data_IF_778579715731
#
_entry.id   IF_778579715731
#
_cell.length_a   1.000
_cell.length_b   1.000
_cell.length_c   1.000
_cell.angle_alpha   90.00
_cell.angle_beta   90.00
_cell.angle_gamma   90.00
#
_symmetry.space_group_name_H-M   'P 1'
#
loop_
_entity.id
_entity.type
_entity.pdbx_description
1 polymer ?
#
# COMPACT_ATOMS: atom_id res chain seq x y z
N UNK A 1 -21.79 -14.55 25.01
CA UNK A 1 -21.80 -13.37 24.17
C UNK A 1 -20.43 -12.85 23.92
N UNK A 2 -20.17 -12.56 22.78
CA UNK A 2 -18.53 -11.89 22.24
C UNK A 2 -18.58 -10.60 22.25
N UNK A 3 -17.91 -9.84 22.74
CA UNK A 3 -17.59 -8.12 22.86
C UNK A 3 -16.20 -8.03 21.89
N UNK A 4 -15.93 -7.31 21.20
CA UNK A 4 -14.79 -6.84 20.39
C UNK A 4 -14.51 -5.33 20.79
N UNK A 5 -13.33 -4.90 20.70
CA UNK A 5 -13.00 -3.60 20.63
C UNK A 5 -11.08 -3.17 20.31
N UNK A 6 -11.07 -2.19 19.96
CA UNK A 6 -10.10 -1.52 19.70
C UNK A 6 -9.14 -0.94 20.52
N UNK A 7 -8.08 -1.43 21.61
CA UNK A 7 -7.71 -0.79 22.29
C UNK A 7 -6.07 -0.20 22.12
N UNK A 8 -5.75 0.89 22.72
CA UNK A 8 -4.45 0.98 22.61
C UNK A 8 -3.11 0.16 23.16
N UNK A 9 -2.32 -0.31 22.75
CA UNK A 9 -1.59 -1.14 22.70
C UNK A 9 -0.30 -0.61 23.34
N UNK A 10 0.22 -0.15 22.15
CA UNK A 10 1.69 1.00 22.04
C UNK A 10 1.58 2.11 21.94
N UNK A 11 2.41 3.06 21.96
CA UNK A 11 2.49 4.56 21.92
C UNK A 11 3.92 4.57 21.50
N UNK A 12 4.20 4.62 20.31
CA UNK A 12 5.64 4.83 19.18
C UNK A 12 5.87 6.13 18.80
N UNK A 13 6.95 6.94 19.41
CA UNK A 13 7.55 7.93 19.39
C UNK A 13 8.38 8.13 18.20
N UNK A 14 6.98 8.18 17.25
CA UNK A 14 7.78 8.45 15.60
C UNK A 14 6.75 9.28 14.99
N UNK A 15 6.67 9.95 14.83
CA UNK A 15 5.77 11.08 13.61
C UNK A 15 6.10 10.40 12.34
N UNK A 16 4.89 9.86 11.55
CA UNK A 16 5.37 9.19 10.60
C UNK A 16 3.84 9.68 9.37
N UNK A 17 4.42 9.27 8.32
CA UNK A 17 3.36 9.27 7.02
C UNK A 17 2.83 8.13 6.45
N UNK A 18 3.76 7.16 6.37
CA UNK A 18 3.25 6.11 6.24
C UNK A 18 3.71 5.13 6.93
N UNK A 19 3.21 3.72 7.31
CA UNK A 19 3.46 1.97 7.77
C UNK A 19 3.38 0.79 6.50
N UNK A 20 4.35 0.69 6.61
CA UNK A 20 4.42 -0.98 5.55
C UNK A 20 4.59 -1.74 6.49
N UNK A 21 4.06 -2.67 7.10
CA UNK A 21 3.82 -3.91 7.39
C UNK A 21 4.57 -5.34 6.60
N UNK A 22 5.39 -6.05 7.20
CA UNK A 22 6.20 -6.85 6.32
C UNK A 22 6.74 -8.24 7.28
N UNK A 23 7.19 -9.16 7.00
CA UNK A 23 7.21 -10.47 7.85
C UNK A 23 8.64 -11.06 6.72
N UNK A 24 9.72 -11.47 7.50
CA UNK A 24 10.42 -12.41 7.20
C UNK A 24 10.88 -13.38 8.34
N UNK A 25 11.05 -14.36 7.63
CA UNK A 25 10.43 -15.85 8.18
C UNK A 25 9.08 -15.96 9.42
N UNK A 26 9.48 -15.45 10.59
CA UNK A 26 8.72 -15.79 11.53
C UNK A 26 8.25 -14.63 12.70
N UNK A 27 9.27 -13.64 11.63
CA UNK A 27 9.93 -11.90 12.57
C UNK A 27 8.85 -10.68 11.39
N UNK A 28 8.29 -10.29 12.50
CA UNK A 28 7.06 -8.47 11.44
C UNK A 28 8.01 -8.02 11.64
N UNK A 29 8.16 -6.42 11.17
CA UNK A 29 8.75 -5.75 10.44
C UNK A 29 7.40 -4.30 10.52
N UNK A 30 7.84 -3.12 10.48
CA UNK A 30 7.00 -1.98 10.10
C UNK A 30 8.36 -1.01 9.68
N UNK A 31 8.14 -0.80 8.82
CA UNK A 31 8.74 0.04 7.67
C UNK A 31 8.18 1.66 8.07
N UNK A 32 8.46 2.55 8.49
CA UNK A 32 7.46 4.13 9.39
C UNK A 32 8.62 4.59 8.35
N UNK A 33 7.79 6.05 7.11
CA UNK A 33 8.36 6.72 6.87
C UNK A 33 8.46 8.17 7.63
N UNK A 34 9.35 9.05 8.75
CA UNK A 34 9.42 9.16 9.25
C UNK A 34 9.99 11.01 8.53
N UNK A 35 9.24 11.73 7.91
CA UNK A 35 9.84 13.21 7.44
C UNK A 35 10.96 14.02 8.34
N UNK A 36 10.16 14.13 9.48
CA UNK A 36 10.20 15.04 11.06
C UNK A 36 11.91 14.96 10.96
N UNK A 37 11.99 13.08 10.79
CA UNK A 37 13.92 12.67 11.18
C UNK A 37 14.37 12.51 10.21
N UNK A 38 14.40 12.82 8.76
CA UNK A 38 14.55 12.24 7.71
C UNK A 38 14.88 11.22 7.43
N UNK A 39 14.13 10.02 8.01
CA UNK A 39 14.17 8.85 7.70
C UNK A 39 13.25 7.99 7.63
N UNK A 40 13.66 6.63 7.31
CA UNK A 40 13.07 5.36 6.89
C UNK A 40 13.21 4.39 8.47
N UNK A 41 12.27 5.01 9.29
CA UNK A 41 12.34 3.88 10.78
C UNK A 41 12.23 2.18 10.71
N UNK A 42 12.29 1.30 10.77
CA UNK A 42 12.33 -0.10 10.53
C UNK A 42 12.53 -0.66 12.46
N UNK A 43 11.11 -0.83 12.54
CA UNK A 43 10.60 -1.09 13.81
C UNK A 43 10.24 -2.77 13.66
N UNK A 44 10.65 -3.99 14.69
CA UNK A 44 10.44 -5.16 14.82
C UNK A 44 9.74 -5.25 16.17
N UNK A 45 9.23 -6.43 15.98
CA UNK A 45 8.21 -6.99 16.86
C UNK A 45 9.17 -8.08 18.03
N UNK A 46 8.87 -8.08 19.40
CA UNK A 46 9.59 -8.23 20.55
C UNK A 46 8.84 -9.13 20.93
N UNK A 47 8.78 -10.61 20.92
CA UNK A 47 7.74 -11.69 21.10
C UNK A 47 8.24 -12.01 22.90
N UNK A 48 8.98 -11.56 23.39
CA UNK A 48 9.78 -11.50 24.84
C UNK A 48 8.74 -9.93 25.62
N UNK A 49 8.72 -8.96 25.40
CA UNK A 49 8.46 -7.89 25.39
C UNK A 49 7.25 -7.63 24.91
N UNK A 50 6.58 -8.46 24.33
CA UNK A 50 5.04 -8.07 23.32
C UNK A 50 4.80 -6.54 23.15
N UNK A 51 6.03 -6.32 22.27
CA UNK A 51 5.88 -4.73 21.94
C UNK A 51 6.97 -4.58 21.06
N UNK A 52 7.23 -3.74 19.86
CA UNK A 52 7.61 -3.39 18.41
C UNK A 52 8.81 -2.21 19.03
N UNK A 53 10.02 -2.92 19.07
CA UNK A 53 11.14 -1.68 19.02
C UNK A 53 11.95 -1.59 18.10
N UNK A 54 12.88 -0.47 17.67
CA UNK A 54 13.80 0.19 16.89
C UNK A 54 14.93 -0.80 16.11
N UNK A 55 14.72 -1.55 14.85
CA UNK A 55 15.38 -2.25 14.84
C UNK A 55 16.55 -1.81 13.86
N UNK A 56 16.08 -1.02 12.68
CA UNK A 56 17.08 0.10 11.77
C UNK A 56 16.43 1.17 11.63
N UNK A 57 17.45 2.39 10.91
CA UNK A 57 17.04 3.29 10.68
C UNK A 57 17.63 3.92 9.31
N UNK A 58 17.02 4.51 8.11
CA UNK A 58 17.67 4.09 6.82
C UNK A 58 17.59 5.57 6.60
N UNK A 59 18.73 6.76 6.77
CA UNK A 59 18.82 8.11 6.39
C UNK A 59 18.04 8.50 4.94
N UNK A 60 17.47 9.44 4.89
CA UNK A 60 17.27 9.85 3.37
C UNK A 60 16.30 11.32 3.74
N UNK A 61 16.91 12.42 2.99
CA UNK A 61 16.14 13.68 3.27
C UNK A 61 14.95 13.74 2.23
N UNK A 62 13.95 13.95 3.34
CA UNK A 62 12.50 14.43 2.83
C UNK A 62 12.23 13.27 2.74
N UNK A 63 11.64 11.62 3.43
CA UNK A 63 11.35 10.94 3.29
C UNK A 63 9.94 11.44 2.74
N UNK A 64 8.93 10.80 2.24
CA UNK A 64 7.85 10.99 1.89
C UNK A 64 7.17 9.45 2.05
N UNK A 65 7.56 8.41 2.15
CA UNK A 65 7.08 7.22 1.87
C UNK A 65 7.99 5.65 2.02
N UNK A 66 7.68 4.76 2.56
CA UNK A 66 8.31 3.34 3.05
C UNK A 66 7.18 2.53 2.38
N UNK A 67 7.95 1.46 1.90
CA UNK A 67 7.48 0.40 1.29
C UNK A 67 8.27 -0.82 0.89
N UNK A 68 7.87 -1.88 1.67
CA UNK A 68 8.68 -2.98 1.92
C UNK A 68 8.27 -4.39 0.36
N UNK A 69 9.13 -5.12 -0.16
CA UNK A 69 8.64 -5.72 -1.08
C UNK A 69 9.69 -7.59 -0.80
N UNK A 70 9.01 -8.11 -0.33
CA UNK A 70 9.69 -9.66 -0.34
C UNK A 70 9.61 -10.62 -1.35
N UNK A 71 10.74 -10.73 -2.47
CA UNK A 71 10.79 -10.93 -3.83
C UNK A 71 11.56 -12.40 -3.08
N UNK A 72 10.95 -13.67 -3.54
CA UNK A 72 12.09 -14.58 -2.60
C UNK A 72 12.01 -14.86 -1.42
N UNK A 73 13.70 -15.00 -1.05
CA UNK A 73 14.51 -14.40 -0.20
C UNK A 73 14.99 -13.12 -0.17
N UNK A 74 14.82 -12.49 -0.64
CA UNK A 74 15.66 -10.93 -0.63
C UNK A 74 13.65 -10.47 -0.16
N UNK A 75 14.53 -8.99 0.71
CA UNK A 75 13.60 -8.13 1.78
C UNK A 75 14.24 -6.44 1.13
N UNK A 76 13.35 -6.11 0.55
CA UNK A 76 13.82 -5.09 -0.20
C UNK A 76 12.87 -3.72 0.59
N UNK A 77 13.88 -2.69 0.74
CA UNK A 77 12.61 -1.94 1.10
C UNK A 77 13.13 -0.31 0.02
N UNK A 78 11.46 0.26 -0.16
CA UNK A 78 12.06 1.38 -1.44
C UNK A 78 11.80 2.58 -0.10
N UNK A 79 12.49 3.79 -0.09
CA UNK A 79 12.64 4.91 0.52
C UNK A 79 12.40 6.15 -0.77
N UNK A 80 11.10 6.31 -0.35
CA UNK A 80 10.70 7.56 -1.18
C UNK A 80 11.07 8.78 -0.68
N UNK A 81 11.58 10.00 -1.79
CA UNK A 81 12.11 11.09 -0.87
C UNK A 81 11.56 11.81 -1.92
N UNK A 82 11.30 12.93 -1.70
CA UNK A 82 11.28 14.72 -1.76
C UNK A 82 12.40 14.99 -2.72
N UNK A 83 13.73 14.69 -2.14
CA UNK A 83 15.30 15.36 -2.50
C UNK A 83 16.26 13.93 -3.06
N UNK A 84 16.40 14.35 -4.18
CA UNK A 84 17.65 13.24 -3.77
C UNK A 84 17.17 11.94 -4.97
N UNK A 85 16.02 12.24 -5.19
CA UNK A 85 15.72 10.55 -6.12
C UNK A 85 15.37 9.71 -4.71
N UNK A 86 14.55 8.80 -5.42
CA UNK A 86 13.93 7.36 -4.60
C UNK A 86 14.93 6.16 -4.34
N UNK A 87 15.30 5.62 -3.56
CA UNK A 87 16.11 4.93 -3.57
C UNK A 87 15.51 2.96 -2.77
N UNK A 88 15.65 2.47 -3.90
CA UNK A 88 15.42 0.93 -2.89
C UNK A 88 16.84 0.59 -2.22
N UNK A 89 16.56 -0.24 -0.97
CA UNK A 89 17.66 -0.95 -0.01
C UNK A 89 17.07 -2.50 0.19
N UNK A 90 18.42 -2.77 0.30
CA UNK A 90 18.33 -4.36 0.50
C UNK A 90 18.55 -4.91 1.63
N UNK A 91 17.63 -6.21 2.64
CA UNK A 91 18.22 -6.27 3.81
C UNK A 91 19.58 -7.42 3.75
N UNK A 92 20.90 -6.92 4.79
CA UNK A 92 21.64 -7.73 4.60
C UNK A 92 22.06 -8.43 6.02
N UNK A 93 21.70 -10.16 5.34
CA UNK A 93 21.91 -10.96 6.83
C UNK A 93 22.84 -10.96 7.35
N UNK A 94 24.29 -10.37 7.00
CA UNK A 94 25.66 -10.62 7.38
C UNK A 94 25.28 -9.81 8.38
N UNK A 95 25.58 -8.00 8.01
CA UNK A 95 24.88 -7.04 8.34
C UNK A 95 23.79 -6.96 9.77
N UNK A 96 23.14 -7.75 9.47
CA UNK A 96 21.95 -7.45 9.98
C UNK A 96 21.27 -5.97 10.05
N UNK A 97 21.23 -5.37 8.90
CA UNK A 97 20.90 -3.97 8.31
C UNK A 97 20.11 -3.61 7.05
N UNK A 98 19.75 -2.60 6.78
CA UNK A 98 19.44 -2.49 5.41
C UNK A 98 20.59 -1.59 4.69
N UNK A 99 20.71 -2.01 3.12
CA UNK A 99 22.06 -1.34 2.67
C UNK A 99 21.79 -1.27 1.53
N UNK A 100 21.89 0.25 0.79
CA UNK A 100 21.68 0.76 -0.49
C UNK A 100 21.68 -0.34 -1.53
N UNK A 101 20.69 -0.59 -2.45
CA UNK A 101 20.59 -1.48 -3.40
C UNK A 101 20.72 -0.76 -4.89
N UNK A 102 19.51 0.01 -5.06
CA UNK A 102 19.23 0.52 -6.36
C UNK A 102 18.58 2.14 -6.15
N UNK A 103 19.44 2.67 -6.80
CA UNK A 103 18.30 4.25 -7.19
C UNK A 103 17.32 3.83 -8.46
N UNK A 104 15.88 4.25 -8.32
CA UNK A 104 14.99 4.22 -9.10
C UNK A 104 15.42 5.34 -10.32
N UNK A 105 15.68 5.41 -11.28
CA UNK A 105 15.41 6.56 -12.32
C UNK A 105 14.87 6.91 -13.10
N UNK A 106 14.35 7.71 -13.12
CA UNK A 106 13.03 8.57 -13.48
C UNK A 106 13.53 9.06 -15.10
N UNK A 107 12.11 9.18 -16.27
CA UNK A 107 12.43 8.18 -17.41
C UNK A 107 13.27 10.23 -17.93
N UNK A 108 13.18 11.47 -17.16
CA UNK A 108 13.67 12.04 -17.64
C UNK A 108 15.09 12.39 -18.04
N UNK A 109 15.93 11.49 -17.82
CA UNK A 109 16.89 11.28 -18.90
C UNK A 109 16.78 10.60 -19.57
N UNK A 110 16.10 11.39 -20.81
CA UNK A 110 15.48 11.00 -22.54
C UNK A 110 17.26 9.92 -22.52
N UNK A 111 16.54 9.11 -23.48
CA UNK A 111 17.46 7.86 -24.22
C UNK A 111 18.38 8.21 -24.98
N UNK A 112 19.02 9.66 -25.00
CA UNK A 112 20.13 10.61 -25.10
C UNK A 112 21.09 11.27 -23.85
N UNK A 113 20.69 10.36 -22.95
CA UNK A 113 21.47 10.98 -21.89
C UNK A 113 22.77 9.63 -22.00
N UNK A 114 22.64 8.26 -22.20
CA UNK A 114 23.58 7.26 -21.87
C UNK A 114 24.77 7.59 -22.65
N UNK A 115 25.14 8.58 -23.09
CA UNK A 115 26.51 9.28 -23.01
C UNK A 115 26.72 10.52 -22.88
N UNK A 116 26.88 10.58 -21.72
CA UNK A 116 27.98 11.13 -20.53
C UNK A 116 27.95 10.07 -19.10
N UNK A 117 29.21 10.27 -19.18
CA UNK A 117 29.29 9.26 -17.57
C UNK A 117 29.14 9.82 -16.80
N UNK A 118 28.34 10.33 -15.61
CA UNK A 118 28.20 10.91 -14.63
C UNK A 118 26.76 9.93 -13.79
N UNK A 119 27.33 9.10 -12.70
CA UNK A 119 26.79 8.80 -11.71
C UNK A 119 26.15 9.47 -10.88
N UNK A 120 25.18 10.56 -11.22
CA UNK A 120 24.31 11.73 -10.09
C UNK A 120 23.17 11.94 -10.41
N UNK A 121 22.12 12.05 -10.12
CA UNK A 121 20.84 12.59 -10.41
C UNK A 121 20.74 13.86 -10.15
N UNK A 122 20.72 14.87 -10.97
CA UNK A 122 20.91 16.48 -10.74
C UNK A 122 20.67 16.67 -9.27
N UNK A 123 21.15 17.66 -8.42
CA UNK A 123 21.09 17.52 -7.39
C UNK A 123 19.80 18.62 -6.31
N UNK A 124 19.09 18.79 -6.99
CA UNK A 124 18.21 20.13 -7.15
C UNK A 124 16.76 19.62 -7.71
N UNK A 125 16.41 18.52 -8.00
CA UNK A 125 15.33 17.97 -8.68
C UNK A 125 14.24 17.55 -7.35
N UNK A 126 13.41 18.58 -7.43
CA UNK A 126 12.69 18.14 -5.59
C UNK A 126 11.34 17.31 -6.79
N UNK A 127 11.55 16.01 -6.36
CA UNK A 127 10.24 15.07 -6.79
C UNK A 127 9.39 15.02 -5.66
N UNK A 128 8.02 15.04 -6.05
CA UNK A 128 6.53 14.96 -4.25
C UNK A 128 6.07 13.69 -4.73
N UNK A 129 7.13 12.03 -4.16
CA UNK A 129 6.37 11.01 -4.33
C UNK A 129 4.94 11.25 -3.49
N UNK A 130 3.91 10.87 -3.70
CA UNK A 130 2.65 10.93 -3.16
C UNK A 130 2.22 9.65 -2.54
N UNK A 131 2.39 8.64 -3.40
CA UNK A 131 2.28 6.92 -2.98
C UNK A 131 2.66 6.19 -3.67
N UNK A 132 3.30 5.08 -2.80
CA UNK A 132 3.88 4.18 -3.36
C UNK A 132 2.94 2.65 -3.56
N UNK A 133 2.80 2.35 -4.16
CA UNK A 133 2.59 0.31 -4.58
C UNK A 133 3.37 -0.19 -4.80
N UNK A 134 2.92 -1.62 -4.38
CA UNK A 134 3.66 -2.94 -5.27
C UNK A 134 2.48 -4.12 -5.21
N UNK A 135 2.58 -4.34 -6.22
CA UNK A 135 1.32 -5.44 -6.61
C UNK A 135 2.18 -6.47 -7.29
N UNK A 136 1.51 -7.70 -7.39
CA UNK A 136 1.93 -8.94 -8.41
C UNK A 136 1.10 -8.75 -9.69
N UNK A 137 1.41 -9.28 -10.42
CA UNK A 137 0.84 -9.32 -11.91
C UNK A 137 1.05 -10.08 -13.03
N UNK A 138 0.58 -11.37 -13.14
CA UNK A 138 1.40 -12.38 -13.80
C UNK A 138 2.10 -13.17 -13.57
N UNK A 139 2.06 -12.88 -12.10
CA UNK A 139 3.78 -14.32 -11.75
C UNK A 139 4.69 -12.75 -11.49
N UNK A 140 5.05 -11.87 -12.19
CA UNK A 140 5.77 -11.22 -12.61
C UNK A 140 5.23 -9.68 -10.95
N UNK A 141 6.33 -9.24 -10.12
CA UNK A 141 6.33 -7.78 -9.49
C UNK A 141 6.71 -6.64 -10.25
N UNK A 142 5.67 -5.71 -10.08
CA UNK A 142 5.58 -4.22 -9.95
C UNK A 142 5.21 -3.37 -9.20
N UNK A 143 6.24 -2.63 -9.36
CA UNK A 143 6.06 -1.02 -8.53
C UNK A 143 5.29 0.09 -9.29
N UNK A 144 4.62 1.15 -8.62
CA UNK A 144 4.54 1.93 -8.91
C UNK A 144 4.90 3.18 -8.31
N UNK A 145 5.47 4.30 -8.65
CA UNK A 145 5.75 5.25 -7.48
C UNK A 145 4.73 6.47 -8.25
N UNK A 146 4.08 6.78 -7.36
CA UNK A 146 3.26 8.00 -7.95
C UNK A 146 4.13 9.19 -7.51
N UNK A 147 4.52 10.30 -8.30
CA UNK A 147 4.83 11.33 -8.19
C UNK A 147 3.75 12.95 -8.47
N UNK A 148 3.67 13.98 -7.40
CA UNK A 148 3.14 14.85 -7.35
C UNK A 148 3.90 16.18 -8.60
N UNK A 149 2.76 16.64 -9.43
CA UNK A 149 3.11 17.87 -9.87
C UNK A 149 3.40 17.68 -11.58
N UNK A 150 4.63 17.91 -12.21
CA UNK A 150 5.19 18.13 -13.50
C UNK A 150 5.57 16.61 -14.23
N UNK A 151 5.67 15.88 -13.08
CA UNK A 151 6.26 13.74 -13.36
C UNK A 151 4.65 13.28 -13.21
N UNK A 152 4.83 12.16 -14.64
CA UNK A 152 4.25 11.01 -14.50
C UNK A 152 4.18 9.73 -13.73
N UNK A 153 3.24 9.05 -13.19
CA UNK A 153 3.22 7.89 -12.50
C UNK A 153 4.33 6.93 -13.10
N UNK A 154 5.20 6.54 -12.46
CA UNK A 154 5.72 5.35 -13.33
C UNK A 154 5.53 3.98 -12.51
N UNK A 155 5.66 3.20 -13.75
CA UNK A 155 5.81 1.50 -12.70
C UNK A 155 6.90 1.08 -13.50
N UNK A 156 7.37 0.32 -12.58
CA UNK A 156 9.32 -0.45 -12.60
C UNK A 156 8.53 -1.69 -12.29
N UNK A 157 8.86 -2.46 -13.22
CA UNK A 157 8.98 -4.10 -13.53
C UNK A 157 10.46 -4.75 -12.95
N UNK A 158 10.17 -5.79 -11.99
CA UNK A 158 10.98 -6.62 -11.39
C UNK A 158 11.66 -7.60 -12.61
N UNK A 159 13.25 -7.31 -12.83
CA UNK A 159 13.83 -8.10 -14.04
C UNK A 159 14.98 -8.78 -12.85
N UNK A 160 14.87 -10.47 -13.31
CA UNK A 160 16.00 -11.25 -13.06
C UNK A 160 17.04 -10.66 -14.52
N UNK A 161 18.13 -10.74 -14.35
CA UNK A 161 19.30 -10.81 -15.37
C UNK A 161 19.79 -12.22 -15.39
N UNK A 162 19.48 -12.59 -16.57
CA UNK A 162 20.11 -13.30 -17.01
C UNK A 162 22.04 -12.95 -17.01
N UNK A 163 22.74 -13.74 -16.77
CA UNK A 163 24.19 -13.23 -17.02
C UNK A 163 24.16 -12.07 -18.53
N UNK A 164 24.68 -10.90 -18.26
CA UNK A 164 25.77 -10.61 -19.80
C UNK A 164 26.97 -10.76 -20.00
N UNK A 165 27.09 -11.86 -20.21
CA UNK A 165 28.24 -12.42 -20.48
C UNK A 165 28.71 -11.44 -22.14
N UNK A 166 29.71 -10.76 -21.55
CA UNK A 166 30.55 -9.97 -22.49
C UNK A 166 31.56 -11.12 -23.15
N UNK A 167 30.71 -11.55 -23.71
CA UNK A 167 32.45 -12.21 -25.77
C UNK A 167 33.14 -11.30 -25.96
N UNK A 168 33.72 -10.62 -25.03
CA UNK A 168 34.52 -9.91 -25.83
C UNK A 168 35.41 -9.34 -24.84
N UNK A 169 36.09 -9.55 -23.36
CA UNK A 169 37.46 -9.26 -23.09
C UNK A 169 38.20 -10.07 -22.04
N UNK A 170 39.69 -10.56 -22.18
CA UNK A 170 40.36 -11.47 -21.18
C UNK A 170 40.63 -10.46 -20.27
N UNK A 171 39.63 -9.68 -19.40
CA UNK A 171 40.35 -9.00 -18.28
C UNK A 171 39.18 -9.40 -17.18
N UNK A 172 39.63 -10.37 -15.91
CA UNK A 172 38.80 -10.63 -15.21
C UNK A 172 39.58 -8.88 -13.73
N UNK A 173 38.23 -8.39 -14.15
CA UNK A 173 38.34 -7.27 -13.18
C UNK A 173 37.43 -7.53 -11.92
N UNK A 174 38.16 -7.78 -10.61
CA UNK A 174 37.14 -7.88 -9.60
C UNK A 174 35.34 -6.96 -9.68
N UNK A 175 34.82 -7.17 -10.50
CA UNK A 175 33.75 -6.67 -10.42
C UNK A 175 32.92 -7.48 -9.41
N UNK A 176 32.42 -5.99 -8.24
CA UNK A 176 31.51 -6.34 -7.29
C UNK A 176 30.29 -6.47 -8.05
N UNK A 177 29.73 -8.25 -7.04
CA UNK A 177 28.46 -8.70 -7.54
C UNK A 177 27.52 -7.81 -8.82
N UNK A 178 27.47 -8.18 -10.15
CA UNK A 178 26.57 -7.51 -11.11
C UNK A 178 25.55 -8.10 -10.37
N UNK A 179 24.60 -7.02 -10.21
CA UNK A 179 22.96 -6.88 -9.79
C UNK A 179 22.54 -8.12 -11.19
N UNK A 180 22.02 -9.16 -10.30
CA UNK A 180 21.45 -10.53 -10.53
C UNK A 180 19.85 -10.17 -10.63
N UNK A 181 19.55 -8.71 -9.97
CA UNK A 181 18.09 -8.58 -10.04
C UNK A 181 17.78 -7.40 -10.23
N UNK A 182 16.85 -6.06 -10.68
CA UNK A 182 16.67 -4.99 -10.19
C UNK A 182 15.15 -4.92 -10.35
N UNK A 183 14.43 -2.82 -10.09
CA UNK A 183 13.39 -2.55 -10.88
C UNK A 183 13.78 -1.77 -11.78
N UNK A 184 13.40 -2.51 -12.98
CA UNK A 184 13.57 -1.28 -14.34
C UNK A 184 12.51 -0.54 -14.82
N UNK A 185 12.19 1.05 -14.92
CA UNK A 185 11.38 1.45 -15.63
C UNK A 185 10.48 0.56 -16.52
N UNK A 186 9.33 0.68 -16.42
CA UNK A 186 8.37 -0.63 -17.21
C UNK A 186 7.60 0.50 -18.71
N UNK A 187 6.08 1.30 -17.97
CA UNK A 187 5.69 2.29 -18.21
C UNK A 187 5.34 3.37 -17.22
N UNK A 188 5.58 4.74 -17.81
CA UNK A 188 4.93 5.90 -17.53
C UNK A 188 3.44 5.78 -17.78
N UNK A 189 2.82 6.28 -16.92
CA UNK A 189 1.35 6.43 -16.89
C UNK A 189 0.75 8.00 -17.32
N UNK A 190 0.83 8.41 -18.28
CA UNK A 190 0.33 9.90 -18.49
C UNK A 190 -1.32 10.13 -18.28
N UNK A 191 -1.38 11.15 -16.94
CA UNK A 191 -2.82 11.51 -16.95
C UNK A 191 -3.88 12.23 -18.39
N UNK A 192 -4.33 11.12 -19.09
CA UNK A 192 -5.42 11.93 -20.06
C UNK A 192 -5.63 10.49 -20.90
N UNK A 193 -7.12 10.49 -21.11
CA UNK A 193 -8.10 9.84 -21.90
C UNK A 193 -8.25 10.93 -23.28
N UNK A 194 -8.15 9.83 -24.47
CA UNK A 194 -8.41 10.61 -25.36
C UNK A 194 -9.49 11.64 -25.47
N UNK A 195 -9.42 13.21 -25.44
CA UNK A 195 -10.55 13.91 -25.70
C UNK A 195 -10.16 15.03 -24.19
N UNK A 196 -9.26 15.29 -23.47
CA UNK A 196 -8.30 16.30 -22.73
C UNK A 196 -7.48 16.74 -23.43
N UNK A 197 -7.01 17.77 -24.10
CA UNK A 197 -6.85 19.01 -24.69
C UNK A 197 -4.99 18.29 -24.48
N UNK A 198 -4.02 18.30 -25.48
CA UNK A 198 -2.75 18.63 -25.68
C UNK A 198 -2.21 19.07 -24.09
N UNK A 199 -2.54 20.03 -23.63
CA UNK A 199 -2.31 21.10 -22.75
C UNK A 199 -2.25 20.85 -21.29
N UNK A 200 -2.97 19.94 -21.09
CA UNK A 200 -2.99 18.99 -19.26
C UNK A 200 -2.42 18.35 -18.84
N UNK A 201 -1.23 18.14 -19.64
CA UNK A 201 0.16 17.17 -18.19
C UNK A 201 0.80 17.07 -17.19
N UNK A 202 -0.49 18.12 -16.44
CA UNK A 202 0.32 17.78 -15.53
C UNK A 202 -1.26 17.02 -14.49
N UNK A 203 -0.78 15.79 -14.71
CA UNK A 203 -1.88 15.23 -13.41
C UNK A 203 -1.29 15.49 -11.74
N UNK A 204 -1.68 15.83 -11.45
CA UNK A 204 -0.96 15.84 -9.86
C UNK A 204 -1.97 14.58 -9.43
N UNK A 205 -1.56 13.24 -9.64
CA UNK A 205 -1.85 12.32 -8.93
C UNK A 205 -1.55 12.29 -7.70
N UNK A 206 -2.12 11.39 -6.31
CA UNK A 206 -2.37 11.53 -5.19
C UNK A 206 -1.97 9.82 -4.66
N UNK A 207 -2.77 9.37 -5.61
CA UNK A 207 -2.70 7.78 -4.91
C UNK A 207 -3.36 6.82 -6.26
N UNK A 208 -2.61 5.79 -6.29
CA UNK A 208 -2.90 4.45 -7.23
C UNK A 208 -3.35 3.40 -6.79
N UNK A 209 -4.29 2.52 -6.76
CA UNK A 209 -4.77 1.04 -6.03
C UNK A 209 -4.35 0.15 -7.51
N UNK A 210 -3.90 -1.15 -7.07
CA UNK A 210 -4.05 -1.93 -8.05
C UNK A 210 -5.37 -3.11 -7.30
N UNK A 211 -6.39 -3.50 -8.72
CA UNK A 211 -7.17 -4.31 -8.30
C UNK A 211 -7.49 -5.15 -9.11
N UNK A 212 -7.08 -6.51 -8.39
CA UNK A 212 -7.49 -7.53 -9.05
C UNK A 212 -8.46 -8.71 -8.60
N UNK A 213 -9.44 -8.69 -10.19
CA UNK A 213 -10.75 -9.16 -9.84
C UNK A 213 -10.84 -11.10 -10.34
N UNK A 214 -11.28 -11.54 -10.34
CA UNK A 214 -11.37 -13.01 -10.81
C UNK A 214 -12.48 -12.95 -11.54
N UNK A 215 -13.12 -12.88 -12.97
CA UNK A 215 -13.58 -13.29 -14.00
C UNK A 215 -13.96 -15.02 -14.22
N UNK A 216 -14.14 -15.46 -13.54
CA UNK A 216 -14.28 -17.07 -13.73
C UNK A 216 -13.83 -17.36 -15.31
N UNK A 217 -14.92 -17.35 -16.42
CA UNK A 217 -14.16 -17.70 -17.63
C UNK A 217 -13.43 -16.93 -18.64
N UNK A 218 -12.54 -16.30 -18.38
CA UNK A 218 -11.83 -14.97 -18.70
C UNK A 218 -10.45 -15.09 -17.97
N UNK A 219 -10.60 -15.52 -16.56
CA UNK A 219 -9.37 -15.59 -15.84
C UNK A 219 -9.43 -14.78 -15.00
N UNK A 220 -8.31 -13.64 -14.00
CA UNK A 220 -8.09 -12.16 -13.69
C UNK A 220 -8.30 -11.54 -14.12
N UNK A 221 -8.65 -10.01 -14.00
CA UNK A 221 -9.08 -9.04 -14.88
C UNK A 221 -8.38 -7.75 -13.84
N UNK A 222 -7.31 -7.25 -14.51
CA UNK A 222 -6.53 -6.05 -13.18
C UNK A 222 -6.56 -4.53 -13.87
N UNK A 223 -6.78 -3.89 -12.82
CA UNK A 223 -6.72 -2.64 -12.70
C UNK A 223 -6.01 -1.87 -12.36
N UNK A 224 -5.42 -0.14 -12.69
CA UNK A 224 -5.19 0.40 -11.74
C UNK A 224 -6.72 1.65 -11.64
N UNK A 225 -6.45 2.22 -10.50
CA UNK A 225 -7.26 3.27 -9.96
C UNK A 225 -6.41 3.96 -9.45
N UNK A 226 -6.35 5.49 -10.24
CA UNK A 226 -5.72 6.64 -10.20
C UNK A 226 -6.53 8.07 -9.60
N UNK A 227 -6.32 8.34 -8.75
CA UNK A 227 -7.19 9.22 -8.34
C UNK A 227 -6.30 10.62 -8.10
N UNK A 228 -6.43 12.21 -8.49
CA UNK A 228 -5.01 12.97 -7.92
C UNK A 228 -6.31 14.23 -7.94
N UNK A 229 -5.97 15.45 -7.45
CA UNK A 229 -6.04 16.43 -7.09
C UNK A 229 -6.70 17.45 -8.40
N UNK A 230 -6.04 17.03 -9.66
CA UNK A 230 -6.27 17.58 -10.81
C UNK A 230 -7.57 16.90 -11.08
N UNK A 231 -8.06 16.12 -11.15
CA UNK A 231 -9.33 15.09 -11.12
C UNK A 231 -10.47 15.13 -10.49
N UNK A 232 -11.41 15.65 -11.06
CA UNK A 232 -12.88 15.15 -10.07
C UNK A 232 -13.08 13.86 -9.79
N UNK A 233 -12.54 13.20 -10.85
CA UNK A 233 -12.89 11.25 -10.60
C UNK A 233 -11.92 10.34 -10.58
N UNK A 234 -11.73 9.59 -10.02
CA UNK A 234 -10.62 8.58 -10.27
C UNK A 234 -10.30 8.08 -11.69
N UNK A 235 -9.42 7.68 -12.18
CA UNK A 235 -9.26 7.49 -13.66
C UNK A 235 -9.01 5.49 -13.54
N UNK A 236 -9.42 4.57 -14.17
CA UNK A 236 -9.14 3.25 -14.38
C UNK A 236 -8.22 3.39 -15.46
N UNK A 237 -7.07 2.70 -15.31
CA UNK A 237 -6.48 1.73 -16.41
C UNK A 237 -6.90 0.43 -16.50
N UNK A 238 -6.85 -0.61 -17.86
CA UNK A 238 -7.32 -2.40 -17.47
C UNK A 238 -5.67 -2.69 -18.38
N UNK A 239 -5.42 -3.47 -17.94
CA UNK A 239 -4.32 -4.23 -17.82
C UNK A 239 -4.67 -5.12 -19.39
N UNK A 240 -3.78 -4.95 -20.32
CA UNK A 240 -3.58 -5.86 -21.80
C UNK A 240 -2.95 -6.89 -21.95
N UNK A 241 -3.46 -7.91 -21.44
CA UNK A 241 -2.70 -9.38 -22.01
C UNK A 241 -2.12 -8.93 -23.13
N UNK A 242 -2.71 -8.61 -24.10
CA UNK A 242 -2.18 -8.53 -25.60
C UNK A 242 -1.30 -7.91 -25.51
N UNK A 243 -0.85 -6.50 -25.07
CA UNK A 243 0.28 -5.35 -24.80
C UNK A 243 1.05 -5.30 -23.97
N UNK A 244 0.71 -6.05 -23.00
CA UNK A 244 1.01 -6.40 -21.28
C UNK A 244 1.42 -4.68 -21.03
N UNK A 245 0.55 -3.82 -21.36
CA UNK A 245 0.66 -3.08 -20.37
C UNK A 245 -1.13 -2.30 -19.99
N UNK A 246 -0.73 -0.98 -18.85
CA UNK A 246 -2.37 -0.69 -18.81
C UNK A 246 -2.52 0.16 -19.95
N UNK A 247 -3.87 0.40 -20.02
CA UNK A 247 -4.37 1.07 -21.16
C UNK A 247 -5.79 1.82 -20.27
N UNK A 248 -5.98 2.94 -20.40
CA UNK A 248 -6.83 4.09 -20.45
C UNK A 248 -8.23 3.32 -20.52
N UNK A 249 -8.98 2.83 -19.56
CA UNK A 249 -10.06 2.04 -20.01
C UNK A 249 -11.48 3.08 -19.12
N UNK A 250 -11.54 4.11 -18.28
CA UNK A 250 -12.77 4.84 -18.25
C UNK A 250 -12.02 5.53 -16.74
N UNK A 251 -13.09 6.12 -16.46
CA UNK A 251 -13.33 7.19 -14.90
C UNK A 251 -14.49 6.59 -14.21
N UNK A 252 -13.89 6.23 -12.60
CA UNK A 252 -15.40 6.02 -11.95
C UNK A 252 -16.76 7.54 -11.99
N UNK A 253 -17.72 7.17 -12.37
CA UNK A 253 -18.64 8.11 -12.36
C UNK A 253 -18.53 9.47 -11.37
N UNK A 254 -18.77 10.43 -11.59
CA UNK A 254 -18.71 11.98 -10.94
C UNK A 254 -19.98 12.14 -10.07
N UNK A 255 -21.03 11.18 -10.74
CA UNK A 255 -22.39 10.93 -9.85
C UNK A 255 -22.15 10.16 -9.05
N UNK A 256 -20.91 9.39 -8.92
CA UNK A 256 -20.06 8.91 -7.54
C UNK A 256 -18.94 9.84 -6.74
N UNK A 257 -18.97 10.96 -7.08
CA UNK A 257 -18.15 11.55 -6.27
C UNK A 257 -17.85 12.91 -6.46
N UNK A 258 -18.88 13.56 -5.54
CA UNK A 258 -19.15 14.97 -5.50
C UNK A 258 -17.89 15.86 -5.22
N UNK A 259 -17.02 14.78 -4.52
CA UNK A 259 -16.09 15.47 -3.59
C UNK A 259 -14.31 14.88 -4.41
N UNK A 260 -13.56 16.01 -4.26
CA UNK A 260 -12.04 15.40 -4.50
C UNK A 260 -11.72 14.40 -3.71
N UNK A 261 -11.33 13.47 -4.76
CA UNK A 261 -10.84 12.03 -3.86
C UNK A 261 -9.52 12.09 -3.82
N UNK A 262 -9.14 11.97 -2.52
CA UNK A 262 -7.53 12.03 -2.35
C UNK A 262 -6.73 10.96 -2.70
N UNK A 263 -7.86 9.62 -2.33
CA UNK A 263 -6.74 8.44 -2.05
C UNK A 263 -8.44 6.91 -2.19
N UNK A 264 -7.63 6.04 -3.18
CA UNK A 264 -8.81 4.72 -3.11
C UNK A 264 -7.55 3.53 -2.47
N UNK A 265 -9.11 2.65 -2.11
CA UNK A 265 -8.60 1.30 -1.59
C UNK A 265 -9.46 0.16 -1.99
N UNK A 266 -9.05 -0.27 -2.78
CA UNK A 266 -9.64 -1.84 -2.83
C UNK A 266 -10.25 -2.61 -1.49
N UNK A 267 -10.82 -3.17 -1.65
CA UNK A 267 -11.40 -4.13 -0.66
C UNK A 267 -12.64 -5.34 -0.88
N UNK A 268 -12.62 -6.94 -0.53
CA UNK A 268 -13.48 -7.94 -0.69
C UNK A 268 -13.74 -8.08 0.61
N UNK A 269 -14.92 -7.95 1.01
CA UNK A 269 -15.36 -8.41 2.23
C UNK A 269 -15.61 -9.55 2.32
N UNK A 270 -15.37 -10.32 3.44
CA UNK A 270 -15.72 -11.90 3.42
C UNK A 270 -17.14 -12.70 3.02
N UNK A 271 -17.04 -13.43 1.83
CA UNK A 271 -18.23 -13.20 1.37
C UNK A 271 -19.07 -14.84 2.23
N UNK A 272 -20.09 -14.61 2.37
CA UNK A 272 -21.28 -15.95 3.20
C UNK A 272 -21.70 -16.67 2.19
N UNK A 273 -21.62 -16.51 0.42
CA UNK A 273 -21.87 -17.52 0.00
C UNK A 273 -21.64 -17.52 -1.79
N UNK A 274 -20.07 -17.76 -1.45
CA UNK A 274 -19.11 -17.54 -2.91
C UNK A 274 -18.93 -16.04 -3.76
N UNK A 275 -19.94 -15.34 -3.25
CA UNK A 275 -19.76 -14.13 -4.08
C UNK A 275 -18.56 -12.71 -3.54
N UNK A 276 -17.55 -13.16 -4.23
CA UNK A 276 -16.29 -11.66 -4.04
C UNK A 276 -16.82 -10.34 -4.88
N UNK A 277 -17.74 -9.99 -4.03
CA UNK A 277 -17.94 -8.59 -4.51
C UNK A 277 -16.59 -7.62 -4.11
N UNK A 278 -16.39 -6.94 -4.56
CA UNK A 278 -15.19 -6.18 -5.18
C UNK A 278 -15.86 -4.41 -4.81
N UNK A 279 -15.67 -4.29 -3.57
CA UNK A 279 -15.63 -2.66 -3.25
C UNK A 279 -14.52 -1.63 -3.15
N UNK A 280 -15.07 -0.23 -3.26
CA UNK A 280 -13.55 0.65 -3.41
C UNK A 280 -14.38 1.73 -2.42
N UNK A 281 -13.21 1.93 -1.42
CA UNK A 281 -13.02 3.26 -0.37
C UNK A 281 -12.52 4.23 -0.98
N UNK A 282 -13.03 5.33 -1.34
CA UNK A 282 -12.29 6.52 -1.47
C UNK A 282 -12.91 7.69 -0.47
N UNK A 283 -11.17 8.04 -0.27
CA UNK A 283 -11.04 9.37 0.75
C UNK A 283 -10.92 10.61 0.07
N UNK A 284 -12.24 11.40 0.98
CA UNK A 284 -12.12 12.74 0.30
C UNK A 284 -11.97 13.61 1.64
N UNK A 285 -11.11 14.98 1.85
CA UNK A 285 -10.26 15.54 2.68
C UNK A 285 -11.62 16.44 3.32
N UNK A 286 -12.31 17.14 2.92
CA UNK A 286 -13.97 17.36 2.99
C UNK A 286 -14.66 17.30 2.36
N UNK A 287 -16.28 16.87 3.05
CA UNK A 287 -16.76 16.43 2.04
C UNK A 287 -17.44 14.86 3.08
N UNK A 288 -17.28 14.51 1.59
CA UNK A 288 -18.28 13.19 1.79
C UNK A 288 -17.19 11.50 1.07
N UNK A 289 -16.76 11.06 2.08
CA UNK A 289 -15.82 10.03 1.41
C UNK A 289 -17.14 9.07 1.15
N UNK A 290 -16.67 7.64 0.41
CA UNK A 290 -17.60 6.96 0.06
C UNK A 290 -17.28 5.62 -0.07
N UNK A 291 -18.21 4.75 -0.05
CA UNK A 291 -18.18 3.38 -0.17
C UNK A 291 -18.43 3.11 -1.33
N UNK A 292 -18.20 2.84 -2.72
CA UNK A 292 -18.50 1.95 -4.10
C UNK A 292 -18.43 0.63 -3.72
N UNK A 293 -19.51 0.04 -4.41
CA UNK A 293 -19.74 -1.79 -4.97
C UNK A 293 -19.37 -1.61 -6.11
N UNK A 294 -18.45 -2.06 -6.62
CA UNK A 294 -17.84 -2.78 -8.13
C UNK A 294 -18.21 -4.01 -8.87
N UNK A 295 -19.64 -3.76 -9.52
CA UNK A 295 -19.83 -5.07 -10.17
C UNK A 295 -19.32 -4.71 -11.65
N UNK A 296 -19.18 -6.40 -12.26
CA UNK A 296 -18.99 -6.49 -14.05
C UNK A 296 -20.65 -6.83 -14.39
N UNK A 297 -21.18 -6.19 -15.41
CA UNK A 297 -22.12 -6.82 -16.36
C UNK A 297 -21.21 -7.51 -17.28
N UNK A 298 -22.19 -9.10 -16.79
CA UNK A 298 -21.81 -10.10 -18.29
C UNK A 298 -22.72 -9.71 -19.37
N UNK A 299 -21.73 -8.79 -20.39
CA UNK A 299 -22.13 -8.74 -21.70
C UNK A 299 -21.24 -7.28 -21.69
N UNK A 300 -20.03 -7.49 -22.38
CA UNK A 300 -19.28 -6.17 -23.03
C UNK A 300 -18.91 -4.72 -22.17
N UNK A 301 -17.86 -5.46 -20.53
CA UNK A 301 -16.81 -4.73 -20.45
C UNK A 301 -16.56 -3.16 -19.92
N UNK A 302 -17.69 -2.94 -19.18
CA UNK A 302 -17.86 -1.53 -18.75
C UNK A 302 -17.55 -1.98 -17.01
N UNK A 303 -16.80 -1.22 -16.11
CA UNK A 303 -17.01 -1.51 -14.72
C UNK A 303 -18.21 -0.63 -14.35
N UNK A 304 -19.25 -1.32 -13.85
CA UNK A 304 -20.34 -0.38 -12.98
C UNK A 304 -19.74 -0.20 -11.18
N UNK A 305 -20.11 1.14 -10.69
CA UNK A 305 -19.84 1.19 -9.62
C UNK A 305 -21.32 1.98 -9.21
N UNK A 306 -21.58 1.63 -8.04
CA UNK A 306 -22.89 2.08 -7.02
C UNK A 306 -22.56 2.47 -5.77
N UNK A 307 -22.78 3.69 -5.37
CA UNK A 307 -22.64 3.81 -4.18
C UNK A 307 -23.26 2.97 -2.93
N UNK A 308 -22.59 2.76 -1.80
CA UNK A 308 -23.32 1.97 -0.78
C UNK A 308 -23.41 2.62 0.37
N UNK A 309 -22.74 3.74 0.34
CA UNK A 309 -22.52 4.12 1.99
C UNK A 309 -21.75 5.59 1.86
N UNK A 310 -22.12 6.55 2.44
CA UNK A 310 -21.53 7.71 2.51
C UNK A 310 -21.07 8.08 3.93
N UNK A 311 -19.57 8.71 3.90
CA UNK A 311 -18.91 8.68 5.24
C UNK A 311 -18.61 10.03 5.65
N UNK A 312 -18.86 11.18 6.04
CA UNK A 312 -18.90 12.29 6.46
C UNK A 312 -17.15 12.67 7.04
N UNK A 313 -16.55 13.61 6.17
CA UNK A 313 -15.19 13.45 5.90
C UNK A 313 -14.72 15.28 6.78
N UNK A 314 -13.99 14.76 8.04
CA UNK A 314 -13.26 16.58 8.43
C UNK A 314 -11.73 16.41 8.86
N UNK A 315 -11.12 16.28 7.25
CA UNK A 315 -9.97 16.49 7.05
C UNK A 315 -9.26 15.17 7.20
N UNK A 316 -10.30 14.38 6.12
CA UNK A 316 -9.86 12.73 6.31
C UNK A 316 -8.89 12.24 4.95
N UNK A 317 -7.30 12.29 5.55
CA UNK A 317 -6.39 12.19 4.78
C UNK A 317 -6.22 9.93 4.30
N UNK A 318 -7.15 9.31 5.22
CA UNK A 318 -6.79 7.74 4.96
C UNK A 318 -8.44 7.01 4.98
N UNK A 319 -8.83 6.91 4.37
CA UNK A 319 -9.83 6.17 4.44
C UNK A 319 -9.36 4.32 4.55
N UNK A 320 -9.35 3.52 5.18
CA UNK A 320 -8.52 2.30 4.51
C UNK A 320 -9.13 1.11 5.00
N UNK A 321 -9.93 0.04 4.43
CA UNK A 321 -10.32 -0.82 4.77
C UNK A 321 -9.16 -1.83 5.26
N UNK A 322 -10.10 -2.94 6.24
CA UNK A 322 -8.91 -3.63 6.63
C UNK A 322 -9.11 -5.42 7.63
N UNK A 323 -8.69 -6.46 7.32
CA UNK A 323 -9.43 -7.04 8.06
C UNK A 323 -8.80 -7.55 9.31
N UNK A 324 -9.31 -7.93 10.23
CA UNK A 324 -8.59 -8.78 11.51
C UNK A 324 -8.90 -10.47 11.34
N UNK A 325 -8.49 -11.24 11.68
CA UNK A 325 -8.39 -12.37 11.50
C UNK A 325 -9.45 -12.85 13.33
N UNK A 326 -10.32 -13.47 13.30
CA UNK A 326 -11.13 -14.11 14.37
C UNK A 326 -10.13 -14.94 15.30
N UNK A 327 -10.20 -15.08 16.22
CA UNK A 327 -9.41 -16.46 16.88
C UNK A 327 -10.67 -17.48 17.03
N UNK A 328 -10.19 -19.26 16.91
CA UNK A 328 -11.18 -19.95 16.64
C UNK A 328 -11.69 -20.69 18.46
N UNK A 329 -12.39 -19.44 18.87
CA UNK A 329 -13.72 -19.36 19.52
C UNK A 329 -14.88 -19.97 19.37
N UNK A 330 -15.36 -19.54 18.46
CA UNK A 330 -16.78 -20.55 17.25
C UNK A 330 -16.20 -21.39 16.42
N UNK A 331 -16.85 -22.56 16.91
CA UNK A 331 -16.83 -24.14 16.46
C UNK A 331 -17.27 -23.88 15.19
N UNK A 332 -18.43 -23.44 14.91
CA UNK A 332 -19.12 -22.89 13.39
C UNK A 332 -18.87 -22.14 12.30
N UNK A 333 -17.41 -21.35 12.49
CA UNK A 333 -16.94 -20.63 11.23
C UNK A 333 -15.41 -21.03 11.04
N UNK A 334 -15.65 -21.90 10.46
CA UNK A 334 -13.92 -21.60 9.31
C UNK A 334 -13.63 -20.60 9.07
N UNK A 335 -12.49 -19.48 9.86
CA UNK A 335 -11.45 -18.76 9.31
C UNK A 335 -11.72 -17.78 8.64
N UNK A 336 -12.77 -16.88 9.01
CA UNK A 336 -13.79 -15.49 8.05
C UNK A 336 -13.39 -14.76 9.31
N UNK A 337 -12.14 -13.98 8.91
CA UNK A 337 -11.65 -12.83 9.02
C UNK A 337 -12.87 -11.33 9.43
N UNK A 338 -12.82 -10.33 10.45
CA UNK A 338 -13.82 -9.52 10.19
C UNK A 338 -13.52 -8.28 9.22
N UNK A 339 -14.24 -7.74 8.05
CA UNK A 339 -13.86 -6.25 7.66
C UNK A 339 -13.87 -5.12 8.61
N UNK A 340 -13.17 -4.25 8.62
CA UNK A 340 -13.31 -2.99 9.32
C UNK A 340 -12.85 -1.97 8.11
N UNK A 341 -12.78 -0.85 8.52
CA UNK A 341 -12.72 0.61 7.69
C UNK A 341 -12.75 1.38 8.38
N UNK A 342 -11.03 2.43 8.78
CA UNK A 342 -11.02 3.54 9.18
C UNK A 342 -10.85 4.68 8.38
N UNK A 343 -11.81 5.78 8.89
CA UNK A 343 -11.92 7.14 8.59
C UNK A 343 -11.07 8.08 9.66
N UNK A 344 -9.77 8.08 9.22
CA UNK A 344 -8.89 9.10 9.96
C UNK A 344 -9.60 10.71 9.73
N UNK A 345 -8.99 11.40 10.67
CA UNK A 345 -9.84 12.51 10.81
C UNK A 345 -8.69 13.81 11.74
N UNK A 346 -8.27 14.50 10.78
CA UNK A 346 -7.39 15.57 11.26
C UNK A 346 -8.20 16.99 12.31
N UNK A 347 -9.84 16.73 12.22
CA UNK A 347 -10.66 18.01 13.03
C UNK A 347 -11.40 17.05 13.72
N UNK A 348 -11.45 15.75 14.11
CA UNK A 348 -12.00 15.36 15.46
C UNK A 348 -11.45 13.41 15.16
N UNK A 349 -12.37 13.12 16.10
CA UNK A 349 -11.91 11.90 16.69
C UNK A 349 -11.74 10.65 14.91
N UNK A 350 -10.58 9.73 14.70
CA UNK A 350 -10.79 8.56 13.83
C UNK A 350 -12.14 7.70 14.44
N UNK A 351 -12.66 7.35 13.39
CA UNK A 351 -13.96 6.51 13.28
C UNK A 351 -13.16 5.31 12.72
N UNK A 352 -13.61 3.92 13.53
CA UNK A 352 -13.81 2.50 12.82
C UNK A 352 -15.19 2.19 12.97
N UNK A 353 -15.32 1.59 11.60
CA UNK A 353 -16.45 0.34 11.28
C UNK A 353 -16.08 -0.27 11.20
N UNK A 354 -17.24 -1.29 11.59
CA UNK A 354 -17.52 -3.15 11.10
C UNK A 354 -18.24 -2.86 10.11
N UNK A 355 -17.67 -4.07 9.29
CA UNK A 355 -18.83 -4.30 7.78
C UNK A 355 -19.90 -4.92 8.61
N UNK A 356 -21.12 -4.93 8.13
CA UNK A 356 -21.90 -5.76 8.23
C UNK A 356 -22.64 -6.55 6.92
N UNK A 357 -22.71 -7.78 7.64
CA UNK A 357 -22.74 -8.52 6.08
C UNK A 357 -24.20 -8.56 5.46
N UNK A 358 -25.25 -8.52 6.74
CA UNK A 358 -26.68 -8.31 6.23
C UNK A 358 -27.06 -7.15 5.47
N UNK A 359 -26.81 -6.05 5.92
CA UNK A 359 -26.97 -4.62 5.40
C UNK A 359 -25.89 -4.12 4.04
N UNK A 360 -25.04 -4.82 4.13
CA UNK A 360 -23.60 -4.84 3.25
C UNK A 360 -23.41 -3.38 3.17
N UNK A 361 -23.23 -2.70 4.55
CA UNK A 361 -22.67 -1.59 4.78
C UNK A 361 -21.48 -0.88 6.03
N UNK A 362 -20.94 -0.39 5.97
CA UNK A 362 -20.22 -0.67 7.40
C UNK A 362 -21.15 0.48 8.66
N UNK A 363 -21.16 -0.88 9.47
CA UNK A 363 -22.22 -0.03 10.90
C UNK A 363 -20.45 0.52 12.06
N UNK A 364 -20.73 1.99 12.23
CA UNK A 364 -19.87 2.56 13.47
C UNK A 364 -19.64 1.95 14.68
N UNK A 365 -18.50 1.43 14.33
CA UNK A 365 -18.18 0.41 15.78
C UNK A 365 -17.24 1.48 16.36
N UNK A 366 -16.17 1.93 16.91
CA UNK A 366 -15.41 2.67 17.86
C UNK A 366 -14.80 3.66 17.21
N UNK A 367 -14.56 4.79 18.39
CA UNK A 367 -13.77 6.18 17.97
C UNK A 367 -12.51 5.84 18.66
N UNK A 368 -11.34 6.51 17.93
CA UNK A 368 -9.83 6.41 18.66
C UNK A 368 -9.40 7.59 18.24
N UNK A 369 -8.64 8.26 19.19
CA UNK A 369 -7.66 9.41 19.05
C UNK A 369 -6.54 9.13 18.30
N UNK A 370 -6.49 9.61 17.45
CA UNK A 370 -5.29 9.56 16.61
C UNK A 370 -4.77 11.22 16.50
N UNK A 371 -3.34 11.77 16.54
CA UNK A 371 -3.58 13.05 15.56
C UNK A 371 -3.17 13.30 14.36
N UNK A 372 -3.86 13.75 13.00
CA UNK A 372 -3.25 13.71 11.86
C UNK A 372 -2.42 12.06 11.42
N UNK A 373 -4.06 11.30 11.55
CA UNK A 373 -3.50 10.00 10.69
C UNK A 373 -3.46 9.88 9.59
N UNK A 374 -2.40 9.04 8.77
CA UNK A 374 -1.58 9.22 7.81
C UNK A 374 -1.97 7.78 6.89
N UNK A 375 -2.41 6.84 7.80
CA UNK A 375 -2.50 5.44 7.14
C UNK A 375 -2.37 4.24 8.70
N UNK A 376 -3.53 3.35 8.62
CA UNK A 376 -3.45 2.09 9.24
C UNK A 376 -3.49 0.77 8.47
N UNK A 377 -2.61 0.42 9.37
CA UNK A 377 -2.03 -0.90 8.70
C UNK A 377 -1.81 -2.46 9.75
N UNK A 378 -2.71 -3.28 8.94
CA UNK A 378 -2.86 -4.54 9.93
C UNK A 378 -1.88 -5.55 10.04
N UNK A 379 -1.31 -5.76 11.22
CA UNK A 379 -0.48 -6.66 11.87
C UNK A 379 -1.02 -8.25 11.99
N UNK A 380 -1.64 -9.08 10.96
CA UNK A 380 -1.50 -10.28 10.70
C UNK A 380 -0.81 -10.97 11.50
N UNK A 381 -1.77 -12.06 12.34
CA UNK A 381 -0.91 -13.39 13.35
C UNK A 381 -0.16 -13.96 12.73
N UNK A 382 -0.78 -14.46 11.30
CA UNK A 382 -0.02 -15.08 10.02
C UNK A 382 1.84 -15.33 10.21
N UNK A 383 2.01 -14.05 10.43
CA UNK A 383 3.34 -13.54 10.28
C UNK A 383 4.37 -13.35 11.92
N UNK A 384 3.11 -13.79 13.07
CA UNK A 384 3.53 -14.37 14.42
C UNK A 384 3.82 -15.96 14.33
N UNK A 385 3.12 -16.38 13.86
CA UNK A 385 3.06 -17.90 13.72
C UNK A 385 4.14 -18.67 13.22
N UNK A 386 4.88 -19.24 14.11
CA UNK A 386 6.46 -19.60 14.11
C UNK A 386 5.95 -21.16 14.80
N UNK A 387 6.00 -21.94 14.48
CA UNK A 387 5.57 -23.64 14.52
C UNK A 387 5.25 -24.15 15.99
N UNK A 388 3.51 -24.09 15.58
CA UNK A 388 2.55 -24.58 16.28
C UNK A 388 2.93 -25.79 16.86
N UNK A 389 3.78 -26.00 18.58
CA UNK A 389 3.87 -27.14 18.93
C UNK A 389 1.92 -27.74 18.96
N UNK A 390 1.34 -28.59 18.80
CA UNK A 390 -0.31 -29.02 18.77
C UNK A 390 -0.65 -29.01 20.63
N UNK A 391 0.32 -28.71 21.07
CA UNK A 391 -0.10 -28.63 22.63
C UNK A 391 -0.66 -27.66 23.11
N UNK A 392 -0.11 -26.34 22.82
CA UNK A 392 -0.05 -25.22 23.42
C UNK A 392 -1.61 -24.47 22.88
N UNK A 393 -1.94 -24.80 23.83
CA UNK A 393 -3.82 -24.18 23.64
C UNK A 393 -4.18 -22.82 24.15
N UNK A 394 -2.95 -22.20 25.15
CA UNK A 394 -3.43 -21.21 25.81
C UNK A 394 -3.20 -20.04 25.27
N UNK A 395 -2.33 -19.99 23.62
CA UNK A 395 -2.14 -18.66 23.46
C UNK A 395 -2.88 -18.02 22.17
N UNK A 396 -3.82 -16.85 22.65
CA UNK A 396 -4.82 -16.50 21.87
C UNK A 396 -4.09 -15.79 20.56
N UNK A 397 -4.62 -15.93 19.14
CA UNK A 397 -4.16 -15.20 18.35
C UNK A 397 -4.60 -13.55 18.67
N UNK A 398 -3.27 -12.28 18.25
CA UNK A 398 -3.20 -11.67 18.61
C UNK A 398 -3.58 -10.61 17.28
N UNK A 399 -4.22 -9.37 17.14
CA UNK A 399 -4.04 -8.62 15.95
C UNK A 399 -3.91 -7.27 16.23
N UNK A 400 -2.92 -6.90 14.94
CA UNK A 400 -2.86 -5.73 15.73
C UNK A 400 -3.05 -4.28 14.37
N UNK A 401 -3.00 -3.07 15.02
CA UNK A 401 -3.27 -1.92 13.92
C UNK A 401 -2.43 -1.01 14.00
N UNK A 402 -1.47 -0.95 13.15
CA UNK A 402 -0.47 0.00 13.43
C UNK A 402 -1.22 1.00 12.69
N UNK A 403 -1.16 2.95 13.55
CA UNK A 403 -1.81 3.93 13.32
C UNK A 403 -0.64 5.23 13.03
N UNK A 404 -0.38 5.84 11.59
CA UNK A 404 0.58 6.63 11.45
C UNK A 404 0.00 7.87 12.01
N UNK A 405 0.92 9.03 12.37
CA UNK A 405 0.27 9.72 13.26
C UNK A 405 1.60 10.95 12.50
N UNK A 406 1.04 12.21 11.58
CA UNK A 406 1.77 13.10 11.40
C UNK A 406 2.22 14.33 12.24
N UNK A 407 1.32 14.71 13.30
CA UNK A 407 1.89 15.71 14.38
C UNK A 407 1.93 15.19 15.38
N UNK A 408 1.41 13.36 15.94
CA UNK A 408 1.45 13.35 16.85
C UNK A 408 2.60 12.03 17.36
N UNK A 409 1.91 11.26 18.07
CA UNK A 409 2.87 9.46 18.39
C UNK A 409 1.96 8.93 17.42
N UNK A 410 2.54 7.99 16.62
CA UNK A 410 2.25 6.82 16.19
C UNK A 410 1.29 5.57 17.37
N UNK A 411 0.44 4.72 16.83
CA UNK A 411 0.07 4.06 18.08
C UNK A 411 -0.47 2.85 17.56
N UNK A 412 -0.61 1.32 18.36
CA UNK A 412 -0.39 0.85 17.98
C UNK A 412 -1.54 0.31 18.54
N UNK A 413 -3.14 -0.32 18.03
CA UNK A 413 -4.01 -0.56 18.75
C UNK A 413 -3.94 -2.26 18.72
N UNK A 414 -4.80 -2.87 19.33
CA UNK A 414 -4.90 -4.13 19.99
C UNK A 414 -6.01 -4.63 19.61
N UNK A 415 -6.37 -5.57 18.73
CA UNK A 415 -8.00 -5.90 18.45
C UNK A 415 -8.18 -7.09 19.40
N UNK A 416 -8.98 -7.06 20.21
CA UNK A 416 -9.57 -7.58 22.08
C UNK A 416 -11.09 -8.15 21.40
N UNK A 417 -10.95 -9.78 21.30
CA UNK A 417 -12.27 -10.57 21.70
C UNK A 417 -12.33 -10.92 23.04
N UNK A 418 -13.08 -10.56 24.15
CA UNK A 418 -13.84 -11.05 24.82
C UNK A 418 -14.91 -11.58 25.14
N UNK A 419 -14.95 -12.87 25.81
CA UNK A 419 -16.10 -13.48 25.74
C UNK A 419 -16.66 -13.50 27.61
N UNK A 420 -18.38 -13.03 27.43
CA UNK A 420 -19.00 -12.50 28.02
C UNK A 420 -20.07 -13.49 28.41
N UNK A 421 -19.75 -14.52 28.32
CA UNK A 421 -20.73 -16.12 28.29
C UNK A 421 -19.59 -16.54 29.88
N UNK A 422 -20.77 -16.25 30.91
CA UNK A 422 -20.72 -16.53 32.38
C UNK A 422 -21.12 -18.02 32.55
#
# INVERSE_FOLDING_TARGET
MFYVDFVRHQTINVQAVSADVFSVKEDIYVAMASPGSDSCVVMEWDHIEMNFRKFDNIPGESVAGCKSVVIRDHVLLLVARRLGGSHLYRFDKAQNRFVPFQTLLEEDEGLEGRLKGSPQSPPNVSQEPADIEVFRLDGDWYLALVLDGTYSTVLYKWTQGLQITNKTTNQTTRAGESRLFSFLPYQSLSGGTEGEEEGSQWSRTTDIEFVSRDDGEAGSIHYLVVSGRSRATPALYLWSRTTRRFQPHGKIPASSTEDQVLGVKAFCPPADEGSRDTYLALACYIGDSRVLRWTTTTAGKQPQFTEVQVLPSRGAMVLQPFVVMEDQGRQDQQGQGDQYLALGSDFSFTRIYRWDSESRRFARHREVYVQSPRSFSPVVDSDLVGDRNPGDRDRRRRSFVFSCSLRGKSTVFEHLVVDLSL
#
